data_IF_280864746485
#
_entry.id   IF_280864746485
#
_cell.length_a   1.000
_cell.length_b   1.000
_cell.length_c   1.000
_cell.angle_alpha   90.00
_cell.angle_beta   90.00
_cell.angle_gamma   90.00
#
_symmetry.space_group_name_H-M   'P 1'
#
loop_
_entity.id
_entity.type
_entity.pdbx_description
1 polymer ?
#
# COMPACT_ATOMS: atom_id res chain seq x y z
N UNK A 1 -14.51 4.46 6.33
CA UNK A 1 -14.58 4.91 5.18
C UNK A 1 -12.92 4.07 5.06
N UNK A 2 -12.27 4.26 6.59
CA UNK A 2 -10.61 3.55 6.44
C UNK A 2 -10.68 2.39 6.42
N UNK A 3 -11.63 1.54 7.26
CA UNK A 3 -11.89 -0.03 7.07
C UNK A 3 -12.25 -0.49 5.68
N UNK A 4 -12.87 0.41 4.83
CA UNK A 4 -12.58 -0.05 3.39
C UNK A 4 -11.94 0.25 2.71
N UNK A 5 -10.98 1.37 3.22
CA UNK A 5 -10.05 1.92 2.29
C UNK A 5 -8.97 0.68 2.43
N UNK A 6 -8.83 0.30 4.04
CA UNK A 6 -7.95 -1.31 4.19
C UNK A 6 -8.47 -2.75 3.64
N UNK A 7 -9.56 -2.81 3.40
CA UNK A 7 -9.68 -3.93 2.14
C UNK A 7 -10.09 -3.68 0.97
N UNK A 8 -9.91 -2.44 0.44
CA UNK A 8 -9.36 -2.21 -1.28
C UNK A 8 -8.32 -2.48 -1.10
N UNK A 9 -7.10 -2.05 -0.10
CA UNK A 9 -6.02 -2.29 -0.63
C UNK A 9 -5.17 -3.76 -0.59
N UNK A 10 -6.09 -4.79 0.20
CA UNK A 10 -5.78 -6.04 0.60
C UNK A 10 -6.50 -6.70 -0.80
N UNK A 11 -7.01 -6.26 -1.29
CA UNK A 11 -8.57 -6.71 -2.80
C UNK A 11 -7.24 -6.39 -3.66
N UNK A 12 -6.58 -5.45 -3.79
CA UNK A 12 -5.47 -4.46 -4.55
C UNK A 12 -4.17 -5.73 -4.79
N UNK A 13 -3.63 -5.74 -3.08
CA UNK A 13 -2.73 -6.77 -3.10
C UNK A 13 -2.98 -8.01 -3.78
N UNK A 14 -4.08 -8.63 -3.35
CA UNK A 14 -4.59 -9.85 -4.02
C UNK A 14 -4.27 -9.88 -5.60
N UNK A 15 -5.30 -8.79 -6.52
CA UNK A 15 -5.24 -8.71 -7.99
C UNK A 15 -4.16 -8.94 -8.48
N UNK A 16 -2.87 -8.04 -8.03
CA UNK A 16 -1.43 -8.30 -8.47
C UNK A 16 -0.64 -9.57 -8.11
N UNK A 17 -1.28 -10.22 -6.91
CA UNK A 17 -0.74 -11.37 -7.13
C UNK A 17 -1.48 -12.26 -8.09
N UNK A 18 -2.57 -12.19 -8.37
CA UNK A 18 -3.42 -12.99 -9.41
C UNK A 18 -2.74 -13.00 -11.06
N UNK A 19 -2.50 -11.53 -11.43
CA UNK A 19 -2.22 -11.04 -12.21
C UNK A 19 -0.21 -11.76 -12.69
N UNK A 20 0.31 -11.70 -11.62
CA UNK A 20 1.67 -12.56 -11.60
C UNK A 20 1.45 -13.73 -11.62
N UNK A 21 0.58 -14.12 -11.03
CA UNK A 21 0.48 -15.84 -11.82
C UNK A 21 0.37 -16.13 -12.78
N UNK A 22 -0.67 -15.92 -13.10
CA UNK A 22 -1.19 -15.76 -14.71
C UNK A 22 0.27 -15.45 -15.72
N UNK A 23 1.04 -14.50 -15.26
CA UNK A 23 2.32 -13.59 -16.13
C UNK A 23 3.07 -15.26 -15.50
N UNK A 24 2.88 -16.07 -14.59
CA UNK A 24 4.22 -16.85 -14.80
C UNK A 24 3.88 -18.03 -15.04
N UNK A 25 2.47 -18.86 -15.25
CA UNK A 25 1.56 -19.48 -15.95
C UNK A 25 2.22 -19.24 -17.62
N UNK A 26 1.81 -18.29 -17.95
CA UNK A 26 2.92 -17.77 -19.57
C UNK A 26 3.99 -18.01 -19.73
N UNK A 27 5.16 -18.17 -19.07
CA UNK A 27 6.16 -17.83 -18.86
C UNK A 27 6.75 -17.20 -19.07
N UNK A 28 6.43 -16.20 -18.12
CA UNK A 28 6.55 -14.33 -18.69
C UNK A 28 6.99 -13.72 -16.77
N UNK A 29 8.69 -13.77 -16.85
CA UNK A 29 9.00 -13.49 -15.18
C UNK A 29 9.34 -12.23 -14.78
N UNK A 30 8.46 -11.22 -14.97
CA UNK A 30 8.82 -9.92 -14.41
C UNK A 30 9.61 -9.09 -13.81
N UNK A 31 8.96 -9.79 -12.23
CA UNK A 31 9.32 -9.62 -11.19
C UNK A 31 11.00 -9.55 -11.05
N UNK A 32 11.39 -10.46 -11.66
CA UNK A 32 12.55 -10.94 -11.36
C UNK A 32 13.84 -9.42 -12.18
N UNK A 33 13.35 -8.66 -13.05
CA UNK A 33 13.61 -7.91 -13.67
C UNK A 33 13.68 -6.20 -13.72
N UNK A 34 11.99 -6.19 -13.21
CA UNK A 34 11.41 -5.13 -12.69
C UNK A 34 11.28 -4.57 -11.24
N UNK A 35 12.00 -4.02 -10.74
CA UNK A 35 11.99 -3.23 -9.22
C UNK A 35 10.14 -3.02 -9.08
N UNK A 36 9.20 -2.77 -9.80
CA UNK A 36 7.61 -2.80 -9.75
C UNK A 36 7.24 -2.93 -11.04
N UNK A 37 6.39 -4.09 -11.14
CA UNK A 37 5.33 -4.66 -12.26
C UNK A 37 4.66 -4.31 -12.39
N UNK A 38 3.72 -3.60 -11.22
CA UNK A 38 2.51 -2.38 -11.39
C UNK A 38 2.86 -0.94 -11.65
N UNK A 39 4.43 -0.75 -11.93
CA UNK A 39 4.77 0.78 -11.96
C UNK A 39 4.34 1.02 -13.67
N UNK A 40 5.24 2.40 -14.08
CA UNK A 40 4.79 2.91 -15.49
C UNK A 40 5.56 1.82 -16.65
N UNK A 41 6.82 1.02 -16.37
CA UNK A 41 6.89 0.38 -17.92
C UNK A 41 6.72 -0.56 -17.66
N UNK A 42 6.07 -1.85 -16.76
CA UNK A 42 5.48 -2.83 -16.31
C UNK A 42 3.99 -2.63 -16.51
N UNK A 43 3.41 -1.48 -16.45
CA UNK A 43 2.03 -1.55 -17.08
C UNK A 43 1.72 -1.04 -18.57
N UNK A 44 3.19 -0.59 -19.15
CA UNK A 44 3.12 -0.76 -20.45
C UNK A 44 3.18 -1.85 -21.56
N UNK A 45 4.06 -2.74 -20.45
CA UNK A 45 3.92 -4.20 -21.05
C UNK A 45 3.13 -4.59 -20.85
N UNK A 46 2.23 -4.50 -20.09
CA UNK A 46 1.05 -5.63 -19.11
C UNK A 46 -0.24 -5.08 -20.39
N UNK A 47 -0.48 -3.63 -20.75
CA UNK A 47 -1.19 -3.12 -21.82
C UNK A 47 -1.06 -3.93 -23.22
N UNK A 48 -0.11 -3.97 -23.12
CA UNK A 48 0.76 -4.30 -25.22
C UNK A 48 0.74 -5.78 -24.90
N UNK A 49 0.72 -6.67 -23.76
CA UNK A 49 0.42 -8.44 -24.23
C UNK A 49 -1.17 -8.64 -24.23
N UNK A 50 -2.40 -7.67 -23.56
CA UNK A 50 -3.28 -6.81 -23.70
C UNK A 50 -4.22 -7.11 -25.15
N UNK A 51 -3.30 -5.73 -25.51
CA UNK A 51 -3.16 -5.87 -26.84
C UNK A 51 -2.91 -6.61 -28.00
N UNK A 52 -2.05 -7.36 -27.81
CA UNK A 52 -1.73 -8.55 -28.31
C UNK A 52 -0.99 -8.85 -29.00
N UNK A 53 0.32 -7.76 -28.37
CA UNK A 53 1.80 -7.84 -29.03
C UNK A 53 2.75 -9.18 -28.16
N UNK A 54 3.21 -9.87 -28.68
CA UNK A 54 3.98 -10.89 -28.39
C UNK A 54 5.19 -10.88 -28.59
N UNK A 55 5.79 -9.62 -29.53
CA UNK A 55 7.50 -9.79 -29.73
C UNK A 55 8.27 -9.45 -28.59
N UNK A 56 9.18 -10.20 -27.88
CA UNK A 56 9.56 -9.82 -27.08
C UNK A 56 10.48 -8.66 -27.18
N UNK A 57 10.90 -8.36 -28.09
CA UNK A 57 12.05 -7.42 -28.52
C UNK A 57 11.03 -6.26 -28.64
N UNK A 58 9.64 -5.97 -28.96
CA UNK A 58 9.00 -4.90 -29.12
C UNK A 58 8.66 -4.33 -27.89
N UNK A 59 8.13 -5.10 -26.74
CA UNK A 59 7.87 -5.46 -26.01
C UNK A 59 9.16 -4.71 -24.42
N UNK A 60 10.35 -4.63 -25.01
CA UNK A 60 11.01 -4.29 -24.28
C UNK A 60 11.53 -3.02 -24.19
N UNK A 61 11.29 -2.77 -25.56
CA UNK A 61 11.46 -1.64 -25.97
C UNK A 61 10.28 0.17 -25.59
N UNK A 62 9.00 -0.50 -25.10
CA UNK A 62 8.14 -0.25 -24.37
C UNK A 62 8.64 0.49 -22.57
N UNK A 63 9.69 0.00 -22.50
CA UNK A 63 10.50 0.35 -20.51
C UNK A 63 11.30 1.71 -21.02
N UNK A 64 11.22 2.45 -19.61
CA UNK A 64 11.61 3.59 -19.84
C UNK A 64 12.99 3.37 -19.96
N UNK A 65 13.82 4.61 -20.88
CA UNK A 65 15.63 4.77 -20.63
C UNK A 65 16.59 3.95 -18.94
N UNK A 66 15.77 4.09 -18.07
CA UNK A 66 16.67 3.93 -17.10
C UNK A 66 16.85 2.38 -16.79
N UNK A 67 15.69 1.92 -17.06
CA UNK A 67 15.96 0.01 -17.33
C UNK A 67 16.40 -0.53 -18.59
N UNK A 68 16.66 0.39 -19.67
CA UNK A 68 17.19 0.37 -21.06
C UNK A 68 18.07 -0.92 -20.99
N UNK A 69 19.14 -0.76 -19.82
CA UNK A 69 20.30 -1.08 -19.48
C UNK A 69 20.38 -2.43 -19.32
N UNK A 70 19.15 -3.08 -18.94
CA UNK A 70 18.65 -4.66 -18.63
C UNK A 70 17.97 -5.31 -20.32
N UNK A 71 18.13 -4.72 -21.24
CA UNK A 71 17.20 -4.89 -22.24
C UNK A 71 17.19 -6.38 -22.31
N UNK A 72 18.49 -7.38 -22.76
CA UNK A 72 18.68 -8.41 -23.11
C UNK A 72 17.97 -9.06 -21.91
N UNK A 73 18.06 -9.02 -20.59
CA UNK A 73 17.38 -9.80 -19.01
C UNK A 73 15.54 -9.30 -19.36
N UNK A 74 15.36 -8.15 -20.05
CA UNK A 74 14.02 -8.15 -20.21
C UNK A 74 13.22 -8.97 -21.46
N UNK A 75 14.00 -8.70 -22.20
CA UNK A 75 13.71 -9.83 -23.90
C UNK A 75 13.37 -11.58 -23.05
N UNK A 76 14.79 -11.67 -22.21
CA UNK A 76 14.39 -12.82 -22.17
C UNK A 76 13.42 -13.43 -21.09
N UNK A 77 13.11 -12.60 -20.04
CA UNK A 77 11.70 -12.39 -18.76
C UNK A 77 10.44 -12.39 -19.65
N UNK A 78 10.26 -11.91 -20.81
CA UNK A 78 9.25 -12.04 -21.86
C UNK A 78 9.25 -13.23 -22.96
N UNK A 79 9.99 -13.55 -22.96
CA UNK A 79 9.91 -15.00 -23.93
C UNK A 79 9.29 -15.91 -22.97
N UNK A 80 7.91 -16.20 -23.56
CA UNK A 80 7.27 -16.94 -22.66
C UNK A 80 5.54 -17.55 -23.69
N UNK A 81 4.93 -18.36 -23.19
CA UNK A 81 3.95 -19.05 -24.06
C UNK A 81 2.56 -18.33 -23.71
N UNK A 82 2.35 -16.93 -23.79
CA UNK A 82 1.33 -16.33 -23.21
C UNK A 82 0.25 -16.69 -24.33
N UNK A 83 -0.31 -18.05 -23.93
CA UNK A 83 -1.62 -18.33 -24.80
C UNK A 83 -2.77 -17.52 -24.53
N UNK A 84 -3.70 -17.60 -25.41
CA UNK A 84 -4.95 -16.94 -25.57
C UNK A 84 -5.76 -16.38 -24.35
N UNK A 85 -6.24 -17.70 -23.63
CA UNK A 85 -6.92 -17.65 -22.48
C UNK A 85 -6.02 -16.74 -21.50
N UNK A 86 -4.64 -17.17 -21.32
CA UNK A 86 -3.90 -16.46 -20.59
C UNK A 86 -3.68 -14.80 -21.00
N UNK A 87 -3.91 -13.94 -21.61
CA UNK A 87 -3.98 -13.06 -22.42
C UNK A 87 -5.33 -12.55 -21.89
N UNK A 88 -6.63 -13.50 -22.20
CA UNK A 88 -7.77 -12.93 -21.64
C UNK A 88 -7.91 -12.63 -20.03
N UNK A 89 -8.02 -13.56 -19.61
CA UNK A 89 -7.20 -13.52 -17.87
C UNK A 89 -6.76 -12.39 -17.05
N UNK A 90 -5.89 -11.87 -18.03
CA UNK A 90 -4.65 -11.15 -17.67
C UNK A 90 -5.22 -9.58 -18.03
N UNK A 91 -6.04 -9.39 -19.29
CA UNK A 91 -6.74 -8.07 -19.60
C UNK A 91 -8.02 -7.73 -18.14
N UNK A 92 -8.89 -9.02 -18.61
CA UNK A 92 -10.19 -8.67 -16.54
C UNK A 92 -9.20 -8.15 -15.87
N UNK A 93 -8.23 -8.85 -15.01
CA UNK A 93 -7.74 -9.27 -14.20
C UNK A 93 -7.07 -7.33 -14.21
N UNK A 94 -6.42 -6.85 -15.08
CA UNK A 94 -5.98 -5.13 -15.08
C UNK A 94 -7.47 -4.65 -14.92
N UNK A 95 -7.82 -4.80 -15.68
CA UNK A 95 -9.01 -4.22 -15.67
C UNK A 95 -10.08 -3.69 -14.60
N UNK A 96 -10.27 -4.93 -13.86
CA UNK A 96 -10.35 -5.14 -12.18
C UNK A 96 -9.05 -4.40 -11.64
N UNK A 97 -7.90 -4.53 -11.30
CA UNK A 97 -7.53 -3.59 -11.01
C UNK A 97 -7.38 -1.78 -11.09
N UNK A 98 -7.51 -1.94 -12.62
CA UNK A 98 -7.82 0.07 -12.73
C UNK A 98 -9.65 0.25 -11.85
N UNK A 99 -10.17 -0.28 -11.61
CA UNK A 99 -11.73 -0.47 -10.80
C UNK A 99 -10.98 -0.11 -9.18
N UNK A 100 -10.46 -0.84 -9.21
CA UNK A 100 -9.82 -1.34 -7.67
C UNK A 100 -9.34 0.60 -7.21
N UNK A 101 -8.70 0.55 -8.20
CA UNK A 101 -7.51 1.53 -8.25
C UNK A 101 -8.46 2.61 -7.68
N UNK A 102 -9.19 3.19 -9.02
CA UNK A 102 -10.11 3.96 -9.06
C UNK A 102 -11.12 4.00 -7.21
N UNK A 103 -11.00 3.44 -7.58
CA UNK A 103 -12.44 3.09 -6.00
C UNK A 103 -11.32 3.79 -4.55
N UNK A 104 -10.00 3.09 -4.40
CA UNK A 104 -9.31 3.47 -3.44
C UNK A 104 -9.54 5.00 -3.60
N UNK A 105 -8.60 5.62 -4.52
CA UNK A 105 -8.36 6.80 -4.88
C UNK A 105 -9.80 7.65 -4.85
N UNK A 106 -10.88 7.46 -4.63
CA UNK A 106 -12.24 8.08 -4.13
C UNK A 106 -12.04 7.95 -2.68
N UNK A 107 -12.32 6.96 -2.50
CA UNK A 107 -12.58 6.63 -0.94
C UNK A 107 -10.89 7.71 0.02
N UNK A 108 -10.49 7.38 -0.66
CA UNK A 108 -9.35 8.66 -0.09
C UNK A 108 -9.02 10.12 -0.02
N UNK A 109 -9.89 10.56 -1.13
CA UNK A 109 -10.36 11.94 -1.57
C UNK A 109 -11.48 12.30 -0.29
N UNK A 110 -12.51 11.46 -0.36
CA UNK A 110 -13.38 11.40 0.74
C UNK A 110 -13.05 11.24 1.57
N UNK A 111 -11.79 10.91 2.64
CA UNK A 111 -11.68 10.61 3.60
C UNK A 111 -10.44 12.45 4.05
N UNK A 112 -10.34 12.84 3.25
CA UNK A 112 -9.45 13.93 2.87
C UNK A 112 -10.20 15.00 2.79
N UNK A 113 -11.56 14.96 2.86
CA UNK A 113 -12.23 16.00 2.27
C UNK A 113 -13.32 16.59 3.63
N UNK A 114 -13.42 15.46 4.52
CA UNK A 114 -13.77 15.18 6.02
C UNK A 114 -12.95 15.89 7.07
N UNK A 115 -11.92 15.63 6.89
CA UNK A 115 -10.67 15.88 7.64
C UNK A 115 -10.14 17.04 7.59
N UNK A 116 -10.25 18.43 6.74
CA UNK A 116 -10.30 19.60 6.15
C UNK A 116 -10.30 20.36 7.02
N UNK A 117 -11.41 20.23 7.74
CA UNK A 117 -11.89 21.67 8.86
C UNK A 117 -10.64 21.17 9.94
N UNK A 118 -9.82 19.74 10.13
CA UNK A 118 -8.86 20.02 10.88
C UNK A 118 -7.61 19.61 10.83
N UNK A 119 -7.17 20.34 9.37
CA UNK A 119 -5.97 20.22 8.71
C UNK A 119 -4.71 20.75 9.89
N UNK A 120 -5.11 21.78 10.71
CA UNK A 120 -4.10 22.52 11.70
C UNK A 120 -3.87 21.62 12.66
N UNK A 121 -4.80 20.76 13.05
CA UNK A 121 -4.80 19.91 14.47
C UNK A 121 -3.63 18.56 13.82
N UNK A 122 -4.10 18.32 12.31
CA UNK A 122 -3.04 17.31 11.48
C UNK A 122 -2.14 17.59 11.44
N UNK A 123 -1.91 18.85 11.12
CA UNK A 123 -0.06 19.51 10.49
C UNK A 123 0.58 19.35 12.02
N UNK A 124 0.03 19.60 13.04
CA UNK A 124 0.77 19.63 14.52
C UNK A 124 1.19 18.29 14.63
N UNK A 125 -0.01 17.33 14.76
CA UNK A 125 0.14 16.05 15.01
C UNK A 125 1.54 15.38 14.60
N UNK A 126 1.39 15.75 12.79
CA UNK A 126 2.32 15.45 12.31
C UNK A 126 3.79 16.19 11.93
N UNK A 127 3.67 16.90 12.80
CA UNK A 127 5.44 17.89 13.40
C UNK A 127 5.34 17.01 14.34
N UNK A 128 4.84 16.61 15.61
CA UNK A 128 5.13 16.67 16.83
C UNK A 128 5.44 14.73 17.11
N UNK A 129 4.55 14.01 16.35
CA UNK A 129 4.36 12.97 15.95
C UNK A 129 5.19 12.54 14.53
N UNK A 130 6.43 12.49 14.18
CA UNK A 130 6.77 12.36 12.79
C UNK A 130 5.71 11.27 11.74
N UNK A 131 4.65 10.80 11.89
CA UNK A 131 3.86 10.13 11.46
C UNK A 131 3.71 10.55 9.76
N UNK A 132 3.20 10.04 9.18
CA UNK A 132 2.90 10.41 7.58
C UNK A 132 1.27 11.09 7.35
N UNK A 133 1.10 12.38 7.64
CA UNK A 133 -0.60 12.91 6.91
C UNK A 133 -1.29 11.72 6.82
N UNK A 134 -1.06 10.89 5.72
CA UNK A 134 -1.75 9.80 5.37
C UNK A 134 -2.69 8.52 6.44
N UNK A 135 -1.21 8.36 7.44
CA UNK A 135 -1.39 7.85 9.01
C UNK A 135 -2.43 8.54 9.71
N UNK A 136 -2.20 9.37 9.91
CA UNK A 136 -2.83 10.66 10.49
C UNK A 136 -4.30 10.80 9.81
N UNK A 137 -4.89 10.53 9.39
CA UNK A 137 -5.96 10.61 8.40
C UNK A 137 -6.71 9.13 8.64
N UNK A 138 -6.22 8.12 8.43
CA UNK A 138 -6.50 6.54 9.04
C UNK A 138 -6.99 7.03 10.46
N UNK A 139 -5.79 7.37 11.48
CA UNK A 139 -6.17 7.08 12.75
C UNK A 139 -7.13 7.90 13.13
N UNK A 140 -7.40 9.31 12.65
CA UNK A 140 -8.20 10.10 13.32
C UNK A 140 -9.78 9.85 12.31
N UNK A 141 -10.23 9.23 11.47
CA UNK A 141 -11.22 8.56 11.11
C UNK A 141 -11.78 7.03 11.13
N UNK A 142 -11.06 6.54 11.89
CA UNK A 142 -11.05 5.43 13.45
C UNK A 142 -11.41 5.83 14.84
N UNK A 143 -10.55 6.89 14.88
CA UNK A 143 -10.27 7.46 16.22
C UNK A 143 -11.56 8.65 16.43
N UNK A 144 -11.84 9.52 15.57
CA UNK A 144 -13.14 10.32 15.44
C UNK A 144 -11.60 11.35 16.04
N UNK A 145 -11.87 12.74 15.60
CA UNK A 145 -11.15 13.96 16.62
C UNK A 145 -11.09 14.51 17.64
N UNK A 146 -11.99 13.62 18.54
CA UNK A 146 -12.54 13.92 20.02
C UNK A 146 -11.24 12.84 20.90
N UNK A 147 -10.27 13.16 20.80
CA UNK A 147 -9.12 12.77 21.45
C UNK A 147 -9.60 12.90 23.27
N UNK A 148 -10.30 13.58 24.03
CA UNK A 148 -11.27 13.73 25.30
C UNK A 148 -11.66 12.30 25.95
N UNK A 149 -12.12 11.25 24.47
CA UNK A 149 -12.60 10.19 25.13
C UNK A 149 -10.92 9.14 25.40
N UNK A 150 -10.39 9.59 25.94
CA UNK A 150 -8.83 8.74 26.24
C UNK A 150 -8.32 10.25 27.13
N UNK A 151 -8.50 9.06 28.37
CA UNK A 151 -8.15 9.77 30.01
C UNK A 151 -6.16 10.38 29.37
N UNK A 152 -5.59 9.82 29.13
CA UNK A 152 -4.11 10.14 28.81
C UNK A 152 -3.77 9.39 27.55
N UNK A 153 -2.27 9.75 27.26
CA UNK A 153 -2.08 9.77 25.74
C UNK A 153 -1.25 8.24 25.73
N UNK A 154 -0.82 7.68 26.78
CA UNK A 154 -0.77 6.04 26.86
C UNK A 154 -2.16 4.78 27.01
N UNK A 155 -2.99 5.67 27.11
CA UNK A 155 -4.28 4.61 26.97
C UNK A 155 -4.71 4.84 25.40
N UNK A 156 -4.48 5.81 24.74
CA UNK A 156 -4.48 6.35 23.17
C UNK A 156 -3.50 5.16 22.45
N UNK A 157 -2.39 5.03 23.06
CA UNK A 157 -1.16 4.46 22.30
C UNK A 157 -1.72 3.01 22.26
N UNK A 158 -1.96 2.37 23.69
CA UNK A 158 -2.71 1.29 23.75
C UNK A 158 -3.84 0.31 23.49
N UNK A 159 -4.70 1.64 23.02
CA UNK A 159 -6.18 1.35 22.31
C UNK A 159 -5.39 1.18 20.67
N UNK A 160 -4.88 1.88 20.51
CA UNK A 160 -4.05 1.85 19.24
C UNK A 160 -3.16 0.74 18.29
N UNK A 161 -2.76 0.15 19.60
CA UNK A 161 -2.25 -1.11 19.82
C UNK A 161 -0.46 -0.90 19.07
N UNK A 162 -0.19 0.44 19.23
CA UNK A 162 0.84 1.38 19.12
C UNK A 162 2.04 1.34 20.29
N UNK A 163 1.54 -0.23 21.33
CA UNK A 163 2.47 -0.07 22.45
C UNK A 163 3.51 -0.85 22.85
N UNK A 164 4.24 -0.97 21.58
CA UNK A 164 5.35 -1.71 20.95
C UNK A 164 6.15 -0.39 20.83
N UNK A 165 5.59 0.98 21.04
CA UNK A 165 6.55 1.90 20.87
C UNK A 165 7.36 2.23 22.03
N UNK A 166 6.35 2.30 22.91
CA UNK A 166 6.22 2.84 24.65
C UNK A 166 7.78 2.14 25.38
N UNK A 167 7.69 0.72 25.12
CA UNK A 167 7.90 -0.91 25.50
C UNK A 167 9.67 -0.40 25.53
N UNK A 168 10.43 0.35 24.52
CA UNK A 168 11.69 1.19 24.30
C UNK A 168 12.15 1.74 25.06
N UNK A 169 11.71 2.25 26.09
CA UNK A 169 12.00 3.59 27.53
C UNK A 169 12.88 2.60 28.53
N UNK A 170 13.27 0.93 28.25
CA UNK A 170 14.05 0.26 29.51
C UNK A 170 13.29 0.60 30.55
N UNK A 171 11.56 0.16 30.83
CA UNK A 171 11.56 0.23 32.45
C UNK A 171 11.68 -1.51 32.40
N UNK A 172 12.16 -1.81 33.42
CA UNK A 172 11.95 -3.12 33.64
C UNK A 172 10.78 -4.18 33.78
N UNK A 173 10.67 -4.92 34.03
CA UNK A 173 9.38 -5.76 34.21
C UNK A 173 8.24 -5.61 33.31
N UNK A 174 7.76 -5.16 32.26
CA UNK A 174 6.35 -5.82 31.65
C UNK A 174 6.03 -6.01 30.23
N UNK A 175 6.44 -7.31 29.81
CA UNK A 175 6.34 -8.01 28.68
C UNK A 175 4.38 -7.81 28.75
N UNK A 176 3.66 -7.14 28.56
CA UNK A 176 2.28 -7.12 28.53
C UNK A 176 1.61 -7.45 26.79
N UNK A 177 0.96 -8.49 27.10
CA UNK A 177 0.62 -9.30 25.62
C UNK A 177 -0.56 -7.92 25.38
N UNK A 178 -0.76 -8.21 23.97
CA UNK A 178 -1.81 -7.14 23.34
C UNK A 178 -2.87 -7.21 23.92
N UNK A 179 -3.46 -5.95 24.11
CA UNK A 179 -5.13 -5.91 24.08
C UNK A 179 -5.83 -6.20 22.26
N UNK A 180 -7.11 -6.90 22.80
CA UNK A 180 -7.93 -6.70 21.24
C UNK A 180 -8.22 -5.91 20.76
N UNK A 181 -7.93 -4.50 21.63
CA UNK A 181 -8.39 -3.35 20.41
C UNK A 181 -7.94 -2.73 19.85
N UNK A 182 -8.25 -2.35 18.29
CA UNK A 182 -7.22 -1.65 17.02
C UNK A 182 -6.81 -2.57 16.54
N UNK A 183 -6.68 -3.92 16.23
CA UNK A 183 -6.14 -5.31 15.43
C UNK A 183 -5.30 -4.16 13.98
N UNK A 184 -6.39 -3.86 13.32
CA UNK A 184 -5.86 -2.39 11.77
C UNK A 184 -5.07 -1.90 12.09
N UNK A 185 -5.29 -1.23 13.01
CA UNK A 185 -3.94 -0.05 13.03
C UNK A 185 -2.41 -0.83 13.47
N UNK A 186 -2.46 -1.61 13.64
CA UNK A 186 -1.19 -2.46 13.97
C UNK A 186 -0.17 -2.98 12.08
N UNK A 187 -0.99 -3.30 11.64
CA UNK A 187 -0.81 -2.92 9.85
C UNK A 187 -0.24 -1.93 9.41
N UNK A 188 -0.26 -0.63 9.97
CA UNK A 188 0.34 0.29 9.40
C UNK A 188 2.05 0.24 9.45
N UNK A 189 2.86 0.33 8.29
CA UNK A 189 4.31 -0.01 8.23
C UNK A 189 4.80 1.43 8.88
N UNK A 190 4.77 2.87 9.55
CA UNK A 190 5.20 3.89 9.35
C UNK A 190 5.18 4.29 10.72
N UNK A 191 4.48 3.82 12.10
CA UNK A 191 4.14 4.43 13.13
C UNK A 191 4.89 4.03 14.41
N UNK A 192 6.43 3.54 13.91
CA UNK A 192 7.46 3.01 14.86
C UNK A 192 8.17 4.49 15.94
N UNK A 193 8.37 5.29 15.37
CA UNK A 193 9.05 6.26 16.06
C UNK A 193 8.54 7.49 16.70
N UNK A 194 7.22 7.76 16.92
CA UNK A 194 7.04 9.52 17.24
C UNK A 194 6.08 10.19 18.58
N UNK A 195 5.96 8.49 18.86
CA UNK A 195 4.50 9.38 19.86
C UNK A 195 5.13 9.53 21.69
N UNK A 196 6.46 8.96 21.96
CA UNK A 196 7.15 9.08 22.74
C UNK A 196 6.65 10.74 23.61
N UNK A 197 6.85 11.76 22.58
CA UNK A 197 6.70 12.99 23.43
C UNK A 197 5.74 14.12 23.35
N UNK A 198 4.15 13.39 22.67
CA UNK A 198 3.46 14.44 22.60
C UNK A 198 2.29 13.62 23.97
N UNK A 199 3.02 12.53 24.91
CA UNK A 199 2.00 12.24 25.98
C UNK A 199 2.51 13.34 27.30
N UNK A 200 3.86 14.12 27.25
CA UNK A 200 4.37 14.91 28.24
C UNK A 200 4.37 16.59 27.59
N UNK A 201 3.09 16.82 27.24
CA UNK A 201 2.49 18.60 27.85
C UNK A 201 1.18 18.86 27.62
#
# INVERSE_FOLDING_TARGET
>A
MTRLRVHLIRDRTQLINRILKVLQQGGIKLSGVLSHVMGVSGRAILQALCAGERDPERLALLVQKSVAHKHVQLVEALTGDLRPHHQFLLCELLSLLEGLERSIKHVEQEIEQRLRPEEEKLARLEQITGVSRHTLHLLCAEVGLNLSRFPDAARLASWSGMVRCITRLNIPGTARKNSKGGSWVNGLPHIERSWGTVACH
#
